data_IF_842655019487
#
_entry.id   IF_842655019487
#
_cell.length_a   1.000
_cell.length_b   1.000
_cell.length_c   1.000
_cell.angle_alpha   90.00
_cell.angle_beta   90.00
_cell.angle_gamma   90.00
#
_symmetry.space_group_name_H-M   'P 1'
#
loop_
_entity.id
_entity.type
_entity.pdbx_description
1 polymer ?
#
# COMPACT_ATOMS: atom_id res chain seq x y z
N UNK A 1 23.44 4.38 17.63
CA UNK A 1 24.15 5.29 18.85
C UNK A 1 24.68 6.88 18.66
N UNK A 2 25.55 6.57 17.62
CA UNK A 2 25.96 7.85 16.83
C UNK A 2 25.58 8.52 16.59
N UNK A 3 24.63 8.42 14.97
CA UNK A 3 23.71 9.20 14.46
C UNK A 3 22.47 9.78 14.93
N UNK A 4 21.91 8.72 16.32
CA UNK A 4 20.81 9.54 17.36
C UNK A 4 21.35 10.69 17.95
N UNK A 5 22.95 10.08 18.81
CA UNK A 5 23.23 11.54 19.31
C UNK A 5 24.16 12.74 18.83
N UNK A 6 24.33 12.65 17.08
CA UNK A 6 24.07 13.60 15.93
C UNK A 6 22.59 14.40 16.24
N UNK A 7 21.66 13.53 15.77
CA UNK A 7 20.28 13.98 15.31
C UNK A 7 20.15 15.24 17.35
N UNK A 8 20.39 14.53 18.39
CA UNK A 8 20.66 14.84 19.72
C UNK A 8 21.29 16.44 19.64
N UNK A 9 22.84 15.86 19.16
CA UNK A 9 23.41 16.95 19.19
C UNK A 9 23.39 18.28 18.13
N UNK A 10 22.92 17.69 16.65
CA UNK A 10 22.27 18.86 15.77
C UNK A 10 20.84 19.67 16.69
N UNK A 11 19.95 19.57 17.56
CA UNK A 11 19.12 20.06 18.29
C UNK A 11 20.20 20.82 19.49
N UNK A 12 20.83 20.00 19.87
CA UNK A 12 21.45 20.80 21.53
C UNK A 12 22.64 21.60 21.07
N UNK A 13 23.54 21.28 19.98
CA UNK A 13 24.57 21.94 19.74
C UNK A 13 24.97 23.52 19.21
N UNK A 14 23.74 23.48 18.25
CA UNK A 14 23.49 25.17 18.17
C UNK A 14 22.78 25.95 19.60
N UNK A 15 22.64 25.56 20.38
CA UNK A 15 22.52 26.49 21.42
C UNK A 15 24.14 26.36 22.47
N UNK A 16 25.27 25.94 21.87
CA UNK A 16 26.27 26.03 22.44
C UNK A 16 27.17 27.33 21.49
N UNK A 17 26.74 27.26 20.08
CA UNK A 17 27.74 28.30 19.40
C UNK A 17 27.65 29.83 20.05
N UNK A 18 26.99 30.21 21.05
CA UNK A 18 26.70 31.87 21.35
C UNK A 18 27.98 31.72 22.31
N UNK A 19 28.09 30.76 23.41
CA UNK A 19 28.99 30.82 24.39
C UNK A 19 30.30 31.08 24.43
N UNK A 20 30.95 31.08 23.47
CA UNK A 20 32.50 31.42 23.21
C UNK A 20 32.34 33.02 22.57
N UNK A 21 31.96 33.93 23.34
CA UNK A 21 33.04 35.45 23.44
C UNK A 21 32.49 36.01 24.66
N UNK A 22 33.14 35.93 26.03
CA UNK A 22 33.78 37.00 26.80
C UNK A 22 34.07 37.22 27.93
N UNK A 23 35.50 37.73 28.64
CA UNK A 23 35.54 37.35 29.73
C UNK A 23 35.01 38.33 31.17
N UNK A 24 35.15 37.85 32.29
CA UNK A 24 34.24 38.12 33.91
C UNK A 24 34.14 39.80 34.36
N UNK A 25 32.88 39.59 34.51
CA UNK A 25 33.04 40.65 35.68
C UNK A 25 31.56 40.38 36.23
N UNK A 26 31.89 40.74 37.83
CA UNK A 26 31.37 40.22 39.11
C UNK A 26 30.02 40.76 39.46
N UNK A 27 28.73 40.33 39.50
CA UNK A 27 27.60 41.08 40.22
C UNK A 27 27.18 42.23 40.03
N UNK A 28 26.40 42.33 39.71
CA UNK A 28 25.07 43.55 40.74
C UNK A 28 23.40 42.56 39.88
N UNK A 29 22.95 42.47 40.58
CA UNK A 29 21.73 41.98 40.33
C UNK A 29 20.70 42.94 39.91
N UNK A 30 20.03 42.68 38.82
CA UNK A 30 18.43 43.21 38.55
C UNK A 30 17.77 42.92 37.08
N UNK A 31 16.90 42.64 36.93
CA UNK A 31 15.41 42.39 36.52
C UNK A 31 15.70 42.08 35.17
N UNK A 32 15.84 41.01 34.74
CA UNK A 32 15.47 40.73 33.84
C UNK A 32 15.60 39.01 33.17
N UNK A 33 14.53 38.47 34.01
CA UNK A 33 14.43 36.89 33.48
C UNK A 33 12.82 36.70 33.25
N UNK A 34 12.92 37.02 32.21
CA UNK A 34 11.13 36.43 31.99
C UNK A 34 11.55 36.19 30.34
N UNK A 35 12.31 36.71 29.09
CA UNK A 35 12.36 36.80 28.21
C UNK A 35 13.07 35.49 27.20
N UNK A 36 14.50 34.99 28.25
CA UNK A 36 15.22 34.57 27.38
C UNK A 36 14.86 33.05 27.51
N UNK A 37 14.03 32.10 28.24
CA UNK A 37 12.93 30.98 27.83
C UNK A 37 12.04 30.51 26.75
N UNK A 38 11.55 32.29 26.63
CA UNK A 38 10.92 32.13 25.37
C UNK A 38 11.49 31.85 24.03
N UNK A 39 12.65 32.77 23.67
CA UNK A 39 13.42 32.57 22.52
C UNK A 39 14.35 31.53 22.34
N UNK A 40 14.84 30.53 23.61
CA UNK A 40 15.15 29.64 23.33
C UNK A 40 14.32 28.15 22.74
N UNK A 41 13.29 28.22 23.19
CA UNK A 41 12.51 27.51 22.96
C UNK A 41 11.94 27.69 21.65
N UNK A 42 11.81 28.80 21.10
CA UNK A 42 11.27 29.40 19.64
C UNK A 42 12.35 29.40 19.02
N UNK A 43 13.69 29.25 19.24
CA UNK A 43 14.90 28.54 18.42
C UNK A 43 14.89 27.11 18.39
N UNK A 44 14.55 26.23 19.31
CA UNK A 44 14.45 25.00 19.01
C UNK A 44 13.41 24.99 18.29
N UNK A 45 12.57 25.43 18.28
CA UNK A 45 11.40 25.06 17.58
C UNK A 45 11.42 25.32 16.37
N UNK A 46 12.02 26.17 15.47
CA UNK A 46 12.64 26.89 14.08
C UNK A 46 13.38 25.77 13.97
N UNK A 47 14.62 25.21 14.54
CA UNK A 47 15.64 24.55 14.51
C UNK A 47 14.92 22.71 13.86
N UNK A 48 14.20 22.52 14.83
CA UNK A 48 13.42 20.82 14.69
C UNK A 48 12.74 21.08 13.31
N UNK A 49 11.44 22.05 13.06
CA UNK A 49 11.22 22.58 11.75
C UNK A 49 12.00 22.67 10.59
N UNK A 50 13.48 23.28 10.56
CA UNK A 50 14.16 22.85 9.21
C UNK A 50 14.66 21.64 9.30
N UNK A 51 15.16 20.72 10.39
CA UNK A 51 15.29 19.31 10.16
C UNK A 51 14.48 18.45 9.55
N UNK A 52 13.04 18.29 10.55
CA UNK A 52 11.81 18.71 9.29
C UNK A 52 11.74 18.50 7.99
N UNK A 53 11.92 19.31 7.58
CA UNK A 53 11.84 19.83 5.81
C UNK A 53 12.70 19.75 5.24
N UNK A 54 14.18 19.25 5.87
CA UNK A 54 15.51 18.82 5.36
C UNK A 54 15.50 16.70 4.94
N UNK A 55 14.75 16.33 6.24
CA UNK A 55 14.67 15.13 6.13
C UNK A 55 13.47 14.50 4.91
N UNK A 56 12.39 15.55 4.90
CA UNK A 56 11.32 15.51 4.09
C UNK A 56 11.81 15.44 2.07
N UNK A 57 12.65 16.55 2.01
CA UNK A 57 12.93 16.56 0.52
C UNK A 57 14.27 15.90 0.50
N UNK A 58 14.88 15.59 1.13
CA UNK A 58 15.96 14.20 0.87
C UNK A 58 15.38 13.03 0.77
N UNK A 59 14.17 12.23 1.59
CA UNK A 59 13.26 11.51 1.10
C UNK A 59 12.67 11.51 0.01
N UNK A 60 12.20 12.43 -0.72
CA UNK A 60 11.63 12.24 -1.87
C UNK A 60 12.47 12.57 -2.87
N UNK A 61 13.90 13.53 -2.69
CA UNK A 61 15.40 13.07 -3.92
C UNK A 61 15.49 11.68 -4.40
N UNK A 62 15.50 11.06 -3.04
CA UNK A 62 16.08 9.60 -3.00
C UNK A 62 14.83 8.78 -3.42
N UNK A 63 13.50 8.92 -3.25
CA UNK A 63 12.51 8.02 -4.09
C UNK A 63 12.15 8.23 -5.72
N UNK A 64 12.73 9.92 -6.13
CA UNK A 64 12.43 10.29 -7.49
C UNK A 64 13.72 9.68 -8.19
N UNK A 65 15.08 9.71 -7.44
CA UNK A 65 16.08 9.05 -8.39
C UNK A 65 15.96 7.14 -8.16
N UNK A 66 15.92 7.01 -7.21
CA UNK A 66 15.10 5.33 -7.47
C UNK A 66 13.99 5.08 -8.48
N UNK A 67 12.81 5.80 -8.31
CA UNK A 67 11.86 5.65 -8.92
C UNK A 67 12.17 5.42 -10.81
N UNK A 68 13.04 6.46 -11.22
CA UNK A 68 13.85 6.69 -12.48
C UNK A 68 14.38 5.71 -12.72
N UNK A 69 14.84 4.98 -12.31
CA UNK A 69 14.99 3.33 -12.31
C UNK A 69 14.69 2.30 -12.57
N UNK A 70 13.41 2.35 -12.41
CA UNK A 70 12.18 1.43 -11.63
C UNK A 70 11.31 1.76 -13.84
N UNK A 71 11.29 3.16 -14.08
CA UNK A 71 10.31 3.39 -15.13
C UNK A 71 10.29 2.88 -16.64
N UNK A 72 11.91 2.02 -16.64
CA UNK A 72 11.93 1.12 -18.20
C UNK A 72 11.95 -0.50 -17.55
N UNK A 73 11.52 -0.81 -16.42
CA UNK A 73 11.29 -1.91 -16.36
C UNK A 73 10.42 -2.83 -16.63
N UNK A 74 9.94 -3.45 -17.27
CA UNK A 74 8.50 -4.90 -17.24
C UNK A 74 8.60 -5.83 -16.82
N UNK A 75 7.29 -6.15 -16.60
CA UNK A 75 6.89 -8.05 -15.78
C UNK A 75 7.46 -7.93 -14.39
N UNK A 76 7.87 -9.29 -14.07
CA UNK A 76 8.73 -9.35 -13.16
C UNK A 76 9.62 -8.82 -12.12
N UNK A 77 10.26 -7.89 -13.50
CA UNK A 77 11.45 -7.14 -12.71
C UNK A 77 11.37 -5.71 -12.26
N UNK A 78 9.98 -5.32 -12.45
CA UNK A 78 9.42 -4.25 -11.86
C UNK A 78 8.69 -4.27 -10.41
N UNK A 79 7.85 -6.16 -10.62
CA UNK A 79 7.67 -6.10 -9.52
C UNK A 79 8.73 -6.69 -7.93
N UNK A 80 9.70 -7.69 -8.94
CA UNK A 80 10.68 -7.36 -7.63
C UNK A 80 11.15 -6.36 -7.31
N UNK A 81 11.46 -5.33 -8.33
CA UNK A 81 12.26 -3.90 -7.95
C UNK A 81 10.91 -3.31 -6.51
N UNK A 82 10.18 -3.30 -7.07
CA UNK A 82 8.84 -2.72 -6.56
C UNK A 82 8.96 -2.95 -4.59
N UNK A 83 8.98 -4.65 -4.86
CA UNK A 83 8.62 -4.93 -3.51
C UNK A 83 10.00 -4.94 -2.64
N UNK A 84 11.03 -5.15 -2.97
CA UNK A 84 12.67 -5.10 -2.29
C UNK A 84 12.55 -3.39 -1.95
N UNK A 85 12.34 -2.39 -2.50
CA UNK A 85 12.63 -1.10 -2.75
C UNK A 85 11.45 -0.77 -1.58
N UNK A 86 9.91 -1.42 -1.37
CA UNK A 86 9.43 -0.97 -0.24
C UNK A 86 9.47 -1.89 1.10
N UNK A 87 10.16 -3.06 0.93
CA UNK A 87 10.70 -3.34 2.11
C UNK A 87 11.78 -2.65 2.90
N UNK A 88 12.99 -2.70 1.88
CA UNK A 88 13.55 -1.63 2.15
C UNK A 88 13.83 -0.29 2.88
N UNK A 89 12.61 0.79 1.95
CA UNK A 89 11.73 1.89 2.25
C UNK A 89 11.57 1.92 3.68
N UNK A 90 10.71 0.66 4.26
CA UNK A 90 9.80 0.44 5.51
C UNK A 90 10.41 0.55 6.02
N UNK A 91 11.39 -0.66 5.75
CA UNK A 91 12.48 -0.53 7.38
C UNK A 91 13.10 0.57 7.57
N UNK A 92 14.14 0.95 6.46
CA UNK A 92 14.73 2.41 6.58
C UNK A 92 13.67 3.36 7.24
N UNK A 93 12.68 3.69 6.93
CA UNK A 93 11.89 4.64 7.69
C UNK A 93 11.55 4.16 9.16
N UNK A 94 11.40 3.17 9.80
CA UNK A 94 10.83 2.74 10.72
C UNK A 94 12.15 2.87 11.58
N UNK A 95 13.83 2.56 10.96
CA UNK A 95 14.93 2.85 12.03
C UNK A 95 15.16 4.53 11.99
N UNK A 96 14.64 5.29 10.84
CA UNK A 96 15.09 6.54 11.15
C UNK A 96 13.82 7.86 12.29
N UNK A 97 12.62 6.68 11.31
CA UNK A 97 11.66 7.26 13.26
C UNK A 97 12.10 7.00 14.52
N UNK A 98 12.62 5.91 14.41
CA UNK A 98 13.54 5.49 16.16
C UNK A 98 14.89 6.56 16.26
N UNK A 99 15.47 6.84 15.29
CA UNK A 99 16.64 8.02 15.41
C UNK A 99 15.74 9.25 15.53
N UNK A 100 14.62 9.63 15.10
CA UNK A 100 13.96 11.12 14.97
C UNK A 100 13.00 11.06 16.15
N UNK A 101 12.96 10.33 17.15
CA UNK A 101 11.92 9.93 18.13
C UNK A 101 12.08 11.28 19.27
N UNK A 102 13.57 12.05 19.57
CA UNK A 102 13.04 13.51 19.93
C UNK A 102 12.25 14.18 19.22
N UNK A 103 12.33 14.16 18.07
CA UNK A 103 11.96 15.10 17.35
C UNK A 103 10.31 15.16 17.56
N UNK A 104 9.82 13.41 17.46
CA UNK A 104 8.49 13.22 17.34
C UNK A 104 7.95 13.54 19.24
N UNK A 105 8.52 13.20 19.50
CA UNK A 105 8.25 13.84 21.46
C UNK A 105 8.00 14.70 21.82
N UNK A 106 8.69 16.03 21.07
CA UNK A 106 9.51 17.19 21.50
C UNK A 106 8.81 18.64 20.41
N UNK A 107 9.02 18.13 19.21
CA UNK A 107 8.77 19.24 18.37
C UNK A 107 7.27 18.61 17.96
N UNK A 108 7.10 17.74 16.85
CA UNK A 108 5.77 17.27 16.63
C UNK A 108 4.55 17.53 17.62
N UNK A 109 4.36 17.04 18.74
CA UNK A 109 3.80 17.15 19.95
C UNK A 109 3.54 18.69 20.13
N UNK A 110 4.15 19.46 19.80
CA UNK A 110 4.50 21.17 19.88
C UNK A 110 3.59 21.53 18.94
N UNK A 111 4.08 21.53 17.59
CA UNK A 111 3.34 22.08 16.39
C UNK A 111 2.09 21.30 16.21
N UNK A 112 1.62 20.12 16.51
CA UNK A 112 0.47 19.58 16.22
C UNK A 112 -0.87 20.47 17.46
N UNK A 113 -0.23 20.75 18.96
CA UNK A 113 -0.66 21.27 19.36
C UNK A 113 -1.00 23.21 18.97
N UNK A 114 0.15 23.34 18.27
CA UNK A 114 0.04 24.87 17.59
C UNK A 114 -0.94 24.81 16.69
N UNK A 115 -1.69 23.48 15.90
CA UNK A 115 -2.79 24.04 15.46
C UNK A 115 -2.74 23.61 13.46
N UNK A 116 -0.94 22.81 13.58
CA UNK A 116 -0.43 22.93 12.01
C UNK A 116 -0.83 21.32 12.14
N UNK A 117 -2.23 20.66 11.43
CA UNK A 117 -2.63 19.69 11.14
C UNK A 117 -1.63 18.73 9.52
N UNK A 118 -1.05 19.47 9.50
CA UNK A 118 0.44 19.29 8.18
C UNK A 118 1.60 18.29 8.66
N UNK A 119 1.89 18.36 10.14
CA UNK A 119 2.71 17.84 10.51
C UNK A 119 2.33 16.64 11.10
N UNK A 120 3.04 15.39 10.64
CA UNK A 120 3.22 14.23 11.42
C UNK A 120 4.13 13.21 11.53
N UNK A 121 3.74 12.31 12.43
CA UNK A 121 5.09 11.28 12.76
C UNK A 121 6.49 11.05 11.75
N UNK A 122 7.71 11.11 11.56
CA UNK A 122 8.09 10.81 10.74
C UNK A 122 8.07 9.43 9.76
N UNK A 123 7.54 8.37 10.41
CA UNK A 123 7.12 7.48 9.67
C UNK A 123 5.85 7.58 8.77
N UNK A 124 5.23 8.03 9.34
CA UNK A 124 3.78 8.26 8.63
C UNK A 124 4.35 9.34 7.38
N UNK A 125 4.86 10.57 7.48
CA UNK A 125 5.91 11.56 6.81
C UNK A 125 6.61 10.52 5.05
N UNK A 126 7.32 9.88 6.15
CA UNK A 126 8.33 8.82 5.19
C UNK A 126 7.20 7.71 4.40
N UNK A 127 5.95 7.54 4.63
CA UNK A 127 5.21 6.91 3.87
C UNK A 127 4.15 7.15 2.99
N UNK A 128 3.78 8.80 3.27
CA UNK A 128 2.96 9.92 2.33
C UNK A 128 3.91 10.60 0.81
N UNK A 129 5.33 10.46 1.49
CA UNK A 129 5.92 10.75 0.40
C UNK A 129 6.41 9.66 -0.73
N UNK A 130 6.21 8.21 -0.22
CA UNK A 130 6.36 6.94 -0.93
C UNK A 130 5.15 6.96 -1.61
N UNK A 131 4.01 7.17 -1.19
CA UNK A 131 2.74 7.12 -1.71
C UNK A 131 2.92 8.14 -2.79
N UNK A 132 2.99 9.22 -3.15
CA UNK A 132 2.84 10.55 -3.80
C UNK A 132 4.45 9.97 -4.71
N UNK A 133 5.60 9.97 -4.45
CA UNK A 133 6.45 9.53 -5.40
C UNK A 133 6.42 8.61 -6.42
N UNK A 134 6.59 7.62 -5.50
CA UNK A 134 6.90 6.07 -5.84
C UNK A 134 5.84 5.39 -6.13
N UNK A 135 4.86 5.51 -5.38
CA UNK A 135 3.35 4.45 -5.68
C UNK A 135 2.62 4.87 -6.96
N UNK A 136 2.35 6.45 -6.95
CA UNK A 136 1.53 7.14 -7.72
C UNK A 136 2.13 6.86 -9.45
N UNK A 137 3.36 6.79 -9.47
CA UNK A 137 4.20 6.83 -10.74
C UNK A 137 4.50 4.99 -11.09
N UNK A 138 4.52 4.21 -10.49
CA UNK A 138 4.66 2.99 -10.43
C UNK A 138 3.33 1.81 -10.71
N UNK A 139 2.43 2.49 -9.92
CA UNK A 139 1.24 1.57 -9.77
C UNK A 139 0.38 0.98 -10.78
N UNK A 140 0.27 1.71 -11.90
CA UNK A 140 -0.15 1.06 -13.11
C UNK A 140 0.91 0.39 -13.37
N UNK A 141 1.68 0.26 -13.51
CA UNK A 141 2.25 -1.07 -14.09
C UNK A 141 2.53 -2.14 -13.44
N UNK A 142 3.01 -1.41 -12.09
CA UNK A 142 3.04 -3.10 -10.93
C UNK A 142 1.52 -3.73 -10.83
N UNK A 143 0.84 -3.23 -10.92
CA UNK A 143 -0.57 -3.50 -11.13
C UNK A 143 -0.92 -4.63 -12.36
N UNK A 144 -0.56 -3.73 -13.60
CA UNK A 144 -0.43 -4.28 -14.82
C UNK A 144 0.33 -5.77 -15.18
N UNK A 145 1.37 -5.71 -14.10
CA UNK A 145 2.36 -6.86 -13.71
C UNK A 145 2.17 -7.99 -13.17
N UNK A 146 1.33 -8.03 -12.30
CA UNK A 146 0.48 -8.62 -11.35
C UNK A 146 -0.38 -9.18 -12.19
N UNK A 147 -1.81 -8.36 -12.89
CA UNK A 147 -2.92 -9.10 -13.23
C UNK A 147 -1.86 -9.75 -14.49
N UNK A 148 -1.09 -9.60 -15.35
CA UNK A 148 -0.71 -10.74 -16.36
C UNK A 148 -0.04 -11.51 -15.57
N UNK A 149 1.18 -12.02 -14.64
CA UNK A 149 1.20 -13.10 -13.68
C UNK A 149 -0.30 -13.80 -13.88
N UNK A 150 -1.18 -13.31 -12.94
CA UNK A 150 -2.47 -13.86 -12.74
C UNK A 150 -3.07 -15.06 -13.67
N UNK A 151 -3.37 -13.60 -15.00
CA UNK A 151 -3.55 -14.28 -16.02
C UNK A 151 -2.87 -15.36 -16.92
N UNK A 152 -1.01 -15.71 -16.84
CA UNK A 152 -0.40 -16.36 -17.00
C UNK A 152 -1.05 -18.23 -16.34
N UNK A 153 -0.82 -17.79 -14.91
CA UNK A 153 -1.41 -18.69 -13.88
C UNK A 153 -2.61 -19.26 -14.09
N UNK A 154 -3.77 -19.04 -14.96
CA UNK A 154 -5.09 -19.53 -15.35
C UNK A 154 -4.44 -20.56 -16.59
N UNK A 155 -3.74 -19.78 -17.26
CA UNK A 155 -3.14 -20.71 -18.42
C UNK A 155 -2.77 -21.80 -18.18
N UNK A 156 -2.41 -21.95 -16.91
CA UNK A 156 -1.62 -22.73 -16.41
C UNK A 156 0.25 -22.97 -16.35
N UNK A 157 0.54 -21.49 -16.70
CA UNK A 157 2.04 -21.49 -16.36
C UNK A 157 2.18 -21.16 -14.48
N UNK A 158 3.71 -21.74 -14.61
CA UNK A 158 4.10 -21.35 -12.84
C UNK A 158 4.52 -20.02 -12.90
N UNK A 159 3.94 -19.67 -12.22
CA UNK A 159 4.20 -17.92 -11.36
C UNK A 159 4.80 -17.78 -10.48
N UNK A 160 5.54 -16.97 -10.13
CA UNK A 160 6.05 -16.58 -8.40
C UNK A 160 4.92 -15.79 -7.83
N UNK A 161 4.01 -16.71 -7.14
CA UNK A 161 2.89 -16.10 -6.51
C UNK A 161 3.51 -14.97 -5.23
N UNK A 162 4.96 -15.04 -4.75
CA UNK A 162 5.47 -14.57 -3.76
C UNK A 162 5.45 -12.52 -3.83
N UNK A 163 5.67 -12.48 -5.48
CA UNK A 163 5.78 -11.43 -5.68
C UNK A 163 4.61 -10.65 -5.97
N UNK A 164 3.28 -11.74 -6.24
CA UNK A 164 1.93 -10.64 -6.36
C UNK A 164 1.71 -10.17 -4.71
N UNK A 165 2.01 -11.72 -3.88
CA UNK A 165 1.41 -11.18 -2.16
C UNK A 165 2.27 -9.77 -1.71
N UNK A 166 3.86 -9.89 -2.14
CA UNK A 166 4.55 -8.46 -1.56
C UNK A 166 4.17 -7.22 -1.96
N UNK A 167 3.62 -6.90 -3.32
CA UNK A 167 2.96 -5.97 -4.27
C UNK A 167 1.11 -5.94 -3.14
N UNK A 168 0.49 -6.66 -3.19
CA UNK A 168 -0.72 -6.80 -2.19
C UNK A 168 -0.51 -6.50 -0.87
N UNK A 169 0.59 -6.84 -0.20
CA UNK A 169 0.86 -6.58 1.54
C UNK A 169 1.22 -5.04 1.61
N UNK A 170 1.86 -4.67 0.60
CA UNK A 170 2.33 -2.99 0.23
C UNK A 170 0.95 -2.23 0.12
N UNK A 171 0.09 -2.45 -0.77
CA UNK A 171 -0.91 -2.03 -1.34
C UNK A 171 -2.22 -1.71 0.33
N UNK A 172 -2.36 -3.02 0.76
CA UNK A 172 -2.65 -3.11 2.43
C UNK A 172 -2.26 -2.03 3.17
N UNK A 173 -0.93 -2.47 3.84
CA UNK A 173 -0.28 -1.91 4.60
C UNK A 173 -0.15 -0.10 4.26
N UNK A 174 0.13 0.61 2.73
CA UNK A 174 0.03 1.71 2.65
C UNK A 174 -1.80 2.35 2.90
N UNK A 175 -2.36 1.52 2.57
CA UNK A 175 -4.15 2.22 3.04
C UNK A 175 -3.96 2.18 4.68
N UNK A 176 -3.79 1.02 5.36
CA UNK A 176 -3.74 1.18 6.63
C UNK A 176 -3.39 2.16 7.06
N UNK A 177 -1.85 2.72 6.75
CA UNK A 177 -1.34 3.63 7.28
C UNK A 177 -1.83 4.89 7.48
N UNK A 178 -2.53 5.67 5.97
CA UNK A 178 -3.17 6.54 5.85
C UNK A 178 -4.06 6.90 6.53
N UNK A 179 -4.85 6.03 7.02
CA UNK A 179 -5.99 5.52 8.28
C UNK A 179 -5.83 5.86 9.45
N UNK A 180 -4.93 5.16 9.69
CA UNK A 180 -4.37 5.71 11.17
C UNK A 180 -3.52 7.28 11.28
N UNK A 181 -3.00 7.54 10.14
CA UNK A 181 -3.04 9.38 10.70
C UNK A 181 -4.23 10.03 10.32
N UNK A 182 -5.16 9.80 10.26
CA UNK A 182 -6.72 10.38 9.65
C UNK A 182 -7.63 10.16 11.25
N UNK A 183 -7.10 9.15 11.60
CA UNK A 183 -8.15 8.72 12.63
C UNK A 183 -7.59 9.24 14.21
N UNK A 184 -8.13 10.72 14.51
CA UNK A 184 -8.25 11.72 15.79
C UNK A 184 -9.95 11.31 16.48
N UNK A 185 -10.39 10.49 16.98
CA UNK A 185 -11.74 10.31 17.52
C UNK A 185 -12.76 10.40 16.61
N UNK A 186 -13.69 9.18 16.46
CA UNK A 186 -14.83 8.84 15.83
C UNK A 186 -15.08 8.84 14.82
N UNK A 187 -14.67 7.30 14.03
CA UNK A 187 -15.62 6.68 13.60
C UNK A 187 -15.85 4.99 13.69
N UNK A 188 -16.50 4.38 14.04
CA UNK A 188 -16.24 3.12 13.88
C UNK A 188 -17.33 3.24 12.68
N UNK A 189 -17.00 2.58 11.97
CA UNK A 189 -17.60 2.71 10.09
C UNK A 189 -16.78 1.69 9.56
N UNK A 190 -17.01 0.76 9.35
CA UNK A 190 -15.75 -0.49 8.54
C UNK A 190 -15.33 -0.32 7.29
N UNK A 191 -13.96 -0.71 7.29
CA UNK A 191 -13.22 -0.44 5.97
C UNK A 191 -12.63 0.30 4.92
N UNK A 192 -12.53 1.89 5.77
CA UNK A 192 -11.61 2.97 4.87
C UNK A 192 -10.10 2.27 4.68
N UNK A 193 -8.94 1.45 5.46
CA UNK A 193 -8.36 0.75 5.40
C UNK A 193 -7.86 0.07 3.99
N UNK A 194 -8.43 -0.41 3.55
CA UNK A 194 -8.30 -0.50 2.07
C UNK A 194 -8.59 -0.26 0.60
N UNK A 195 -8.78 0.95 0.87
CA UNK A 195 -9.08 2.04 -0.38
C UNK A 195 -8.29 1.90 -1.33
N UNK A 196 -6.64 1.92 -0.98
CA UNK A 196 -5.65 1.94 -2.32
C UNK A 196 -5.92 0.24 -2.72
N UNK A 197 -5.75 -0.80 -1.69
CA UNK A 197 -6.35 -1.84 -2.42
C UNK A 197 -7.22 -1.97 -3.55
N UNK A 198 -8.58 -1.91 -3.20
CA UNK A 198 -9.29 -1.59 -3.75
C UNK A 198 -8.98 -1.04 -5.04
N UNK A 199 -9.57 0.03 -5.03
CA UNK A 199 -9.27 1.15 -6.26
C UNK A 199 -7.79 1.00 -6.84
N UNK A 200 -6.71 0.36 -7.00
CA UNK A 200 -5.18 -0.03 -7.36
C UNK A 200 -5.45 -1.45 -8.08
N UNK A 201 -5.46 -2.08 -7.74
CA UNK A 201 -5.36 -3.76 -7.38
C UNK A 201 -7.00 -4.73 -7.53
N UNK A 202 -8.14 -4.10 -6.71
CA UNK A 202 -9.10 -5.36 -6.97
C UNK A 202 -10.17 -5.08 -8.22
N UNK A 203 -10.37 -3.65 -8.09
CA UNK A 203 -11.29 -3.16 -9.44
C UNK A 203 -10.90 -3.65 -10.54
N UNK A 204 -9.41 -2.99 -11.05
CA UNK A 204 -8.81 -4.12 -12.02
C UNK A 204 -8.54 -5.03 -12.43
N UNK A 205 -8.39 -6.11 -11.48
CA UNK A 205 -8.23 -7.39 -10.83
C UNK A 205 -9.86 -8.43 -11.66
N UNK A 206 -10.81 -7.71 -11.21
CA UNK A 206 -12.11 -8.30 -10.99
C UNK A 206 -12.99 -7.66 -12.36
N UNK A 207 -12.43 -7.06 -13.15
CA UNK A 207 -12.49 -6.77 -14.33
C UNK A 207 -11.87 -7.81 -16.04
N UNK A 208 -10.47 -7.35 -15.19
CA UNK A 208 -9.83 -8.72 -16.34
C UNK A 208 -10.16 -9.78 -15.88
N UNK A 209 -10.87 -10.48 -15.08
CA UNK A 209 -11.48 -11.72 -14.39
C UNK A 209 -12.51 -12.05 -15.29
N UNK A 210 -13.25 -11.13 -15.18
CA UNK A 210 -14.93 -10.48 -15.66
C UNK A 210 -14.51 -10.94 -17.48
N UNK A 211 -13.33 -10.35 -18.27
CA UNK A 211 -13.26 -10.72 -19.76
C UNK A 211 -13.16 -11.94 -19.61
N UNK A 212 -11.98 -12.14 -19.05
CA UNK A 212 -11.29 -14.05 -19.37
C UNK A 212 -12.29 -15.23 -19.22
N UNK A 213 -13.36 -15.02 -18.04
CA UNK A 213 -14.33 -15.74 -18.00
C UNK A 213 -15.44 -16.28 -18.49
N UNK A 214 -15.65 -14.58 -19.43
CA UNK A 214 -16.78 -14.31 -20.35
C UNK A 214 -16.36 -15.10 -21.60
N UNK A 215 -14.67 -14.52 -22.31
CA UNK A 215 -14.27 -15.11 -23.48
C UNK A 215 -14.26 -17.00 -23.54
N UNK A 216 -13.82 -17.31 -22.11
CA UNK A 216 -13.25 -18.69 -21.69
C UNK A 216 -15.00 -19.38 -22.03
N UNK A 217 -15.86 -18.76 -21.19
CA UNK A 217 -17.46 -19.33 -20.97
C UNK A 217 -17.81 -19.40 -22.91
N UNK A 218 -17.60 -18.75 -23.55
CA UNK A 218 -17.99 -18.08 -24.91
C UNK A 218 -17.48 -19.76 -25.93
N UNK A 219 -16.19 -19.47 -26.11
CA UNK A 219 -15.39 -20.65 -26.36
C UNK A 219 -15.17 -21.79 -26.04
N UNK A 220 -15.36 -21.76 -24.94
CA UNK A 220 -15.72 -23.49 -24.14
C UNK A 220 -17.44 -24.42 -25.14
N UNK A 221 -17.90 -23.69 -24.27
CA UNK A 221 -19.60 -23.90 -25.22
C UNK A 221 -19.35 -24.24 -26.49
N UNK A 222 -18.44 -23.55 -27.46
CA UNK A 222 -18.80 -23.67 -28.80
C UNK A 222 -18.23 -25.61 -29.14
N UNK A 223 -17.36 -25.70 -28.38
CA UNK A 223 -16.69 -26.86 -28.54
C UNK A 223 -16.98 -28.64 -27.74
N UNK A 224 -17.79 -28.29 -26.55
CA UNK A 224 -17.96 -29.34 -25.88
C UNK A 224 -19.27 -28.94 -24.90
N UNK A 225 -19.56 -29.72 -24.36
CA UNK A 225 -21.10 -30.28 -23.98
C UNK A 225 -21.11 -29.23 -22.42
N UNK A 226 -22.50 -28.73 -21.97
CA UNK A 226 -23.20 -28.44 -21.02
C UNK A 226 -22.19 -29.23 -20.11
N UNK A 227 -22.43 -30.50 -19.69
CA UNK A 227 -21.89 -31.23 -18.81
C UNK A 227 -20.39 -30.97 -18.17
N UNK A 228 -19.58 -31.25 -19.50
CA UNK A 228 -18.27 -30.88 -19.49
C UNK A 228 -17.70 -29.26 -19.31
N UNK A 229 -19.06 -28.16 -19.54
CA UNK A 229 -19.12 -26.70 -18.98
C UNK A 229 -18.95 -26.84 -17.63
N UNK A 230 -19.97 -27.80 -17.10
CA UNK A 230 -20.25 -27.34 -15.76
C UNK A 230 -19.24 -28.01 -14.69
N UNK A 231 -18.89 -28.90 -15.02
CA UNK A 231 -17.48 -29.26 -14.13
C UNK A 231 -16.47 -28.42 -14.53
N UNK A 232 -15.80 -28.05 -15.13
CA UNK A 232 -14.88 -26.58 -16.05
C UNK A 232 -15.42 -25.63 -14.80
N UNK A 233 -16.32 -25.02 -14.90
CA UNK A 233 -17.09 -23.91 -14.04
C UNK A 233 -16.54 -24.25 -12.22
N UNK A 234 -16.71 -25.55 -12.32
CA UNK A 234 -16.55 -26.22 -10.69
C UNK A 234 -15.08 -26.22 -10.68
N UNK A 235 -14.39 -26.72 -11.18
CA UNK A 235 -13.05 -26.24 -11.01
C UNK A 235 -12.24 -25.01 -11.16
N UNK A 236 -12.83 -24.07 -11.40
CA UNK A 236 -12.03 -22.85 -12.29
C UNK A 236 -12.81 -21.85 -10.74
N UNK A 237 -14.13 -22.06 -10.15
CA UNK A 237 -14.33 -21.56 -8.71
C UNK A 237 -13.24 -21.56 -7.60
N UNK A 238 -12.79 -23.46 -7.71
CA UNK A 238 -12.06 -23.95 -6.41
C UNK A 238 -10.56 -23.27 -6.85
N UNK A 239 -10.32 -23.24 -8.05
CA UNK A 239 -8.69 -22.35 -8.31
C UNK A 239 -8.82 -21.04 -8.26
N UNK A 240 -9.90 -20.25 -8.17
CA UNK A 240 -9.87 -19.05 -7.80
C UNK A 240 -10.62 -18.88 -6.18
N UNK A 241 -10.49 -19.51 -5.71
CA UNK A 241 -10.89 -19.54 -4.21
C UNK A 241 -9.80 -19.32 -3.62
N UNK A 242 -8.46 -20.80 -4.22
CA UNK A 242 -7.06 -21.26 -3.88
C UNK A 242 -6.56 -19.88 -3.82
N UNK A 243 -6.71 -19.28 -5.31
CA UNK A 243 -5.92 -18.24 -5.79
C UNK A 243 -5.90 -16.77 -4.71
N UNK A 244 -7.34 -16.47 -4.00
CA UNK A 244 -7.65 -15.57 -3.06
C UNK A 244 -6.52 -15.99 -1.76
N UNK A 245 -7.00 -17.14 -1.47
CA UNK A 245 -6.03 -17.54 -0.09
C UNK A 245 -4.61 -17.01 -0.17
N UNK A 246 -3.91 -17.67 -1.20
CA UNK A 246 -3.01 -17.92 -1.33
C UNK A 246 -1.79 -16.36 -1.47
N UNK A 247 -2.39 -15.61 -1.89
CA UNK A 247 -1.81 -14.16 -2.36
C UNK A 247 -2.55 -12.73 -2.27
N UNK A 248 -4.10 -13.19 -2.55
CA UNK A 248 -5.17 -11.92 -2.33
C UNK A 248 -5.31 -11.69 -1.22
N UNK A 249 -6.30 -10.54 -0.68
CA UNK A 249 -7.01 -10.11 0.34
C UNK A 249 -7.94 -10.47 0.66
N UNK A 250 -8.25 -11.15 1.76
CA UNK A 250 -9.62 -12.34 2.22
C UNK A 250 -11.01 -11.25 1.74
N UNK A 251 -11.18 -10.16 1.80
CA UNK A 251 -12.30 -9.17 1.10
C UNK A 251 -12.50 -9.50 -0.40
N UNK A 252 -11.51 -9.69 -1.25
CA UNK A 252 -11.82 -9.85 -2.73
C UNK A 252 -12.86 -11.21 -2.50
N UNK A 253 -12.69 -12.59 -1.59
CA UNK A 253 -13.24 -13.53 -1.76
C UNK A 253 -14.75 -13.63 -2.45
N UNK A 254 -15.52 -12.76 -1.44
CA UNK A 254 -16.86 -12.91 -1.83
C UNK A 254 -17.25 -12.40 -3.17
N UNK A 255 -16.48 -10.85 -3.62
CA UNK A 255 -17.27 -10.36 -4.38
C UNK A 255 -16.58 -11.46 -5.42
N UNK A 256 -15.68 -11.79 -6.12
CA UNK A 256 -14.62 -12.70 -7.16
C UNK A 256 -15.98 -13.77 -7.22
N UNK A 257 -16.00 -14.39 -6.37
CA UNK A 257 -16.70 -16.07 -6.61
C UNK A 257 -18.40 -15.23 -6.86
N UNK A 258 -18.89 -14.55 -6.69
CA UNK A 258 -20.04 -13.76 -7.16
C UNK A 258 -19.70 -13.64 -8.40
N UNK A 259 -19.30 -12.72 -8.53
CA UNK A 259 -18.94 -12.45 -10.27
C UNK A 259 -18.97 -13.42 -10.95
N UNK A 260 -18.01 -14.28 -10.61
CA UNK A 260 -17.62 -15.43 -11.50
C UNK A 260 -18.81 -16.28 -11.81
N UNK A 261 -19.59 -16.87 -10.48
CA UNK A 261 -20.73 -17.47 -10.45
C UNK A 261 -21.85 -16.66 -12.00
N UNK A 262 -21.89 -15.49 -11.29
CA UNK A 262 -22.66 -14.53 -12.68
C UNK A 262 -22.46 -14.25 -13.84
N UNK A 263 -20.97 -14.88 -14.14
CA UNK A 263 -20.78 -14.84 -15.88
C UNK A 263 -20.70 -15.96 -16.34
N UNK A 264 -20.40 -16.90 -15.37
CA UNK A 264 -20.21 -18.50 -15.62
C UNK A 264 -21.57 -19.83 -15.40
N UNK A 265 -22.62 -18.97 -14.59
CA UNK A 265 -23.35 -19.85 -14.64
C UNK A 265 -24.83 -19.22 -15.24
N UNK A 266 -24.72 -17.80 -14.48
CA UNK A 266 -26.27 -16.92 -14.55
C UNK A 266 -26.62 -16.22 -16.32
N UNK A 267 -25.42 -15.91 -16.60
CA UNK A 267 -25.26 -15.65 -18.02
C UNK A 267 -25.88 -16.75 -19.05
N UNK A 268 -25.03 -17.92 -18.95
CA UNK A 268 -25.58 -19.46 -19.51
C UNK A 268 -26.29 -20.07 -19.15
N UNK A 269 -27.22 -19.43 -18.20
CA UNK A 269 -28.19 -20.36 -18.02
C UNK A 269 -29.64 -20.76 -18.99
N UNK A 270 -29.39 -20.09 -20.32
CA UNK A 270 -30.62 -20.35 -21.37
C UNK A 270 -29.45 -21.78 -21.93
N UNK A 271 -28.44 -22.14 -22.29
CA UNK A 271 -27.16 -22.82 -22.83
C UNK A 271 -27.98 -24.29 -21.91
N UNK A 272 -27.65 -23.66 -20.21
CA UNK A 272 -27.82 -25.06 -19.56
C UNK A 272 -29.19 -25.33 -19.22
N UNK A 273 -30.21 -24.56 -19.07
CA UNK A 273 -31.88 -25.45 -19.38
C UNK A 273 -31.78 -25.81 -20.58
N UNK A 274 -31.39 -25.71 -21.96
CA UNK A 274 -31.49 -26.27 -22.97
C UNK A 274 -31.18 -27.56 -23.18
N UNK A 275 -29.74 -27.98 -22.74
CA UNK A 275 -29.69 -29.27 -22.59
C UNK A 275 -29.94 -30.18 -21.51
N UNK A 276 -29.78 -29.32 -20.47
CA UNK A 276 -30.91 -30.24 -19.37
C UNK A 276 -31.70 -30.68 -19.39
N UNK A 277 -33.00 -30.35 -20.43
CA UNK A 277 -34.40 -30.17 -20.65
C UNK A 277 -34.20 -31.56 -21.75
N UNK A 278 -32.79 -32.00 -22.99
CA UNK A 278 -32.07 -32.88 -23.83
C UNK A 278 -31.81 -34.15 -23.07
N UNK A 279 -31.50 -33.94 -22.07
CA UNK A 279 -30.73 -35.01 -21.18
C UNK A 279 -31.61 -35.60 -20.33
N UNK A 280 -32.62 -34.70 -19.63
CA UNK A 280 -33.99 -35.43 -19.27
C UNK A 280 -34.92 -35.85 -20.17
N UNK A 281 -35.24 -35.42 -21.50
CA UNK A 281 -35.58 -36.23 -22.30
C UNK A 281 -35.23 -38.04 -22.68
N UNK A 282 -33.86 -37.87 -22.76
CA UNK A 282 -33.05 -38.87 -23.36
C UNK A 282 -32.66 -40.04 -21.96
N UNK A 283 -32.68 -39.69 -20.77
CA UNK A 283 -33.45 -40.72 -19.66
C UNK A 283 -34.32 -41.22 -19.80
N UNK A 284 -35.60 -40.28 -20.05
CA UNK A 284 -37.24 -40.99 -20.13
C UNK A 284 -36.94 -41.85 -21.23
N UNK A 285 -36.65 -42.23 -22.12
CA UNK A 285 -36.16 -42.69 -23.39
C UNK A 285 -35.35 -43.70 -23.03
N UNK A 286 -34.08 -44.11 -22.15
CA UNK A 286 -33.21 -44.93 -22.54
C UNK A 286 -34.07 -45.69 -21.31
N UNK A 287 -34.47 -45.52 -20.09
CA UNK A 287 -35.32 -46.11 -19.17
C UNK A 287 -36.68 -47.35 -19.87
N UNK A 288 -37.19 -47.18 -21.12
CA UNK A 288 -38.17 -48.03 -21.28
C UNK A 288 -37.55 -48.68 -21.87
#
# INVERSE_FOLDING_TARGET
MQTSFQVYNYCITTQAQEYSLKPPIRIIQTLVDSNEQNTTQNDAITTGGELYIKLKNHLRTYLEKICQQGLDLQGESVLRFYTTNWEHYLFSSKVTNGFCQYLNRYWIRHEYNSGKTDVYEIFIMAVEIWKLVFFQLLNKQVTSACLQLIKDERQNEIINSRLISGVIQSYVELGLIENASLSDNNHHTTSPALTIYKDYFEIPFLQQTEQFYRLEAATFLLHNSVTEYLRKVAQRLDEEVHRVQSYLHSSTLGILIKKIEDILIHDQLQAIYTEAKILLHDEKISGR
#
